data_IF_346106387350
#
_entry.id   IF_346106387350
#
_cell.length_a   1.000
_cell.length_b   1.000
_cell.length_c   1.000
_cell.angle_alpha   90.00
_cell.angle_beta   90.00
_cell.angle_gamma   90.00
#
_symmetry.space_group_name_H-M   'P 1'
#
loop_
_entity.id
_entity.type
_entity.pdbx_description
1 polymer ?
#
# COMPACT_ATOMS: atom_id res chain seq x y z
N UNK A 1 17.33 -0.97 -11.56
CA UNK A 1 17.76 -0.95 -10.13
C UNK A 1 17.93 0.39 -9.47
N UNK A 2 17.30 0.84 -8.98
CA UNK A 2 17.49 2.19 -8.03
C UNK A 2 18.36 2.38 -7.05
N UNK A 3 19.06 3.07 -7.04
CA UNK A 3 20.20 3.34 -6.14
C UNK A 3 19.62 4.62 -4.69
N UNK A 4 18.49 5.00 -4.98
CA UNK A 4 18.04 6.44 -4.47
C UNK A 4 18.09 6.02 -2.80
N UNK A 5 17.63 5.11 -2.46
CA UNK A 5 17.79 4.51 -0.61
C UNK A 5 18.44 3.60 -0.35
N UNK A 6 19.75 4.02 -0.89
CA UNK A 6 21.18 3.03 -1.10
C UNK A 6 22.09 3.18 -1.51
N UNK A 7 23.64 3.26 -0.76
CA UNK A 7 25.02 3.63 -1.28
C UNK A 7 25.14 2.45 -2.26
N UNK A 8 24.54 1.23 -2.33
CA UNK A 8 25.32 0.57 -3.03
C UNK A 8 25.31 0.78 -4.71
N UNK A 9 26.31 0.26 -5.22
CA UNK A 9 26.55 0.21 -6.97
C UNK A 9 25.35 -0.57 -7.51
N UNK A 10 25.38 -0.51 -8.88
CA UNK A 10 24.48 -1.69 -9.48
C UNK A 10 25.12 -2.56 -9.34
N UNK A 11 26.68 -2.92 -9.54
CA UNK A 11 27.00 -4.47 -9.45
C UNK A 11 26.71 -4.93 -7.77
N UNK A 12 26.96 -4.22 -6.74
CA UNK A 12 26.44 -4.92 -5.50
C UNK A 12 24.89 -5.30 -5.35
N UNK A 13 24.41 -4.24 -5.86
CA UNK A 13 22.41 -4.46 -5.81
C UNK A 13 22.74 -5.96 -6.99
N UNK A 14 22.97 -6.23 -7.87
CA UNK A 14 23.23 -7.01 -8.73
C UNK A 14 23.29 -8.37 -7.83
N UNK A 15 24.79 -8.68 -6.71
CA UNK A 15 25.34 -9.60 -6.34
C UNK A 15 24.67 -9.64 -4.87
N UNK A 16 24.02 -9.00 -4.72
CA UNK A 16 22.92 -8.90 -3.02
C UNK A 16 21.76 -10.06 -3.63
N UNK A 17 21.19 -9.23 -4.87
CA UNK A 17 19.91 -10.21 -5.61
C UNK A 17 20.08 -11.64 -6.12
N UNK A 18 21.40 -11.58 -6.27
CA UNK A 18 21.69 -13.03 -6.94
C UNK A 18 21.88 -13.74 -5.35
N UNK A 19 21.98 -13.31 -4.61
CA UNK A 19 22.66 -14.07 -3.15
C UNK A 19 21.36 -14.36 -2.61
N UNK A 20 20.52 -13.21 -2.40
CA UNK A 20 18.97 -13.72 -2.36
C UNK A 20 18.24 -14.86 -2.93
N UNK A 21 18.16 -14.80 -4.08
CA UNK A 21 17.67 -16.11 -4.92
C UNK A 21 18.09 -17.50 -4.59
N UNK A 22 19.72 -17.12 -4.10
CA UNK A 22 20.47 -18.68 -4.06
C UNK A 22 20.21 -19.39 -2.58
N UNK A 23 19.93 -18.08 -1.82
CA UNK A 23 19.70 -18.35 -0.29
C UNK A 23 18.05 -18.91 0.04
N UNK A 24 17.24 -18.11 -0.98
CA UNK A 24 15.92 -18.73 -1.07
C UNK A 24 15.44 -20.23 -1.52
N UNK A 25 16.76 -20.27 -2.90
CA UNK A 25 16.93 -21.81 -3.44
C UNK A 25 16.94 -23.25 -2.43
N UNK A 26 18.42 -22.37 -1.51
CA UNK A 26 19.00 -23.57 -0.65
C UNK A 26 17.95 -23.89 0.39
N UNK A 27 16.73 -22.77 0.74
CA UNK A 27 16.50 -22.90 2.01
C UNK A 27 14.71 -24.05 1.31
N UNK A 28 14.60 -24.28 0.31
CA UNK A 28 13.44 -24.63 -0.28
C UNK A 28 11.74 -23.97 -0.03
N UNK A 29 10.88 -24.90 -1.07
CA UNK A 29 9.54 -23.93 -0.38
C UNK A 29 8.85 -23.88 0.59
N UNK A 30 8.95 -25.35 0.95
CA UNK A 30 8.16 -25.98 2.45
C UNK A 30 8.79 -24.62 3.67
N UNK A 31 9.87 -24.65 3.85
CA UNK A 31 10.52 -23.92 4.56
C UNK A 31 10.08 -21.76 4.40
N UNK A 32 10.52 -21.63 3.23
CA UNK A 32 10.18 -20.35 2.75
C UNK A 32 8.60 -20.31 3.06
N UNK A 33 7.69 -20.81 2.59
CA UNK A 33 6.22 -21.29 2.97
C UNK A 33 5.84 -21.05 4.71
N UNK A 34 6.23 -21.99 5.40
CA UNK A 34 6.60 -22.09 6.93
C UNK A 34 6.81 -20.91 7.44
N UNK A 35 8.24 -20.01 6.88
CA UNK A 35 8.58 -18.45 7.22
C UNK A 35 7.15 -17.65 7.12
N UNK A 36 6.75 -17.41 5.82
CA UNK A 36 5.93 -16.51 4.97
C UNK A 36 4.87 -16.52 6.31
N UNK A 37 4.12 -18.09 6.26
CA UNK A 37 2.83 -17.89 7.23
C UNK A 37 2.92 -17.59 8.88
N UNK A 38 4.52 -18.31 9.01
CA UNK A 38 4.55 -17.50 10.77
C UNK A 38 4.51 -15.96 10.83
N UNK A 39 5.30 -15.51 10.03
CA UNK A 39 5.57 -13.73 9.52
C UNK A 39 4.20 -13.15 9.53
N UNK A 40 3.45 -13.95 8.58
CA UNK A 40 2.36 -12.98 8.26
C UNK A 40 1.00 -13.33 9.23
N UNK A 41 0.71 -14.49 10.17
CA UNK A 41 -0.35 -14.48 10.88
C UNK A 41 0.78 -13.79 12.33
N UNK A 42 1.55 -13.42 12.53
CA UNK A 42 2.19 -12.94 13.77
C UNK A 42 1.73 -11.23 13.78
N UNK A 43 1.25 -10.67 12.31
CA UNK A 43 0.45 -9.41 12.21
C UNK A 43 -0.90 -9.36 12.23
N UNK A 44 -1.37 -10.85 11.33
CA UNK A 44 -3.22 -10.81 11.36
C UNK A 44 -3.61 -11.06 12.42
N UNK A 45 -3.05 -11.97 12.74
CA UNK A 45 -3.93 -11.94 14.59
C UNK A 45 -3.60 -10.96 15.45
N UNK A 46 -3.14 -10.01 15.15
CA UNK A 46 -2.77 -8.74 16.28
C UNK A 46 -4.27 -8.16 16.60
N UNK A 47 -5.86 -8.23 15.26
CA UNK A 47 -6.79 -8.15 15.43
C UNK A 47 -7.35 -9.23 14.88
N UNK A 48 -8.85 -9.33 15.40
CA UNK A 48 -10.02 -10.33 14.78
C UNK A 48 -11.05 -9.61 14.76
N UNK A 49 -11.62 -9.71 13.59
CA UNK A 49 -12.93 -8.98 13.53
C UNK A 49 -13.77 -9.98 13.00
N UNK A 50 -14.68 -10.48 13.80
CA UNK A 50 -15.69 -11.96 13.46
C UNK A 50 -17.18 -11.49 13.69
N UNK A 51 -18.34 -12.04 12.89
CA UNK A 51 -19.36 -11.05 13.00
C UNK A 51 -20.21 -12.74 13.10
N UNK A 52 -19.67 -13.55 13.40
CA UNK A 52 -20.10 -14.86 13.08
C UNK A 52 -21.29 -14.99 12.64
N UNK A 53 -20.30 -15.09 11.19
CA UNK A 53 -21.65 -15.34 10.01
C UNK A 53 -21.30 -16.88 9.49
N UNK A 54 -22.14 -17.27 8.55
CA UNK A 54 -22.05 -18.61 8.25
C UNK A 54 -21.53 -18.33 7.06
N UNK A 55 -20.37 -19.10 6.33
CA UNK A 55 -19.55 -19.11 4.93
C UNK A 55 -20.50 -19.26 4.32
N UNK A 56 -20.78 -18.14 2.86
CA UNK A 56 -21.64 -18.74 1.62
C UNK A 56 -21.48 -19.84 0.96
N UNK A 57 -22.18 -20.77 0.63
CA UNK A 57 -21.36 -21.82 -0.47
C UNK A 57 -21.11 -21.23 -2.19
N UNK A 58 -21.31 -19.88 -1.80
CA UNK A 58 -20.80 -19.37 -3.82
C UNK A 58 -19.73 -18.62 -3.56
N UNK A 59 -19.54 -18.88 -4.59
CA UNK A 59 -18.05 -18.01 -4.67
C UNK A 59 -18.61 -16.29 -4.55
N UNK A 60 -17.19 -15.34 -4.45
CA UNK A 60 -16.74 -14.48 -4.58
C UNK A 60 -17.15 -13.79 -5.14
N UNK A 61 -17.53 -13.58 -6.27
CA UNK A 61 -17.75 -13.19 -7.38
C UNK A 61 -19.13 -12.64 -7.68
N UNK A 62 -19.69 -13.83 -7.17
CA UNK A 62 -21.24 -13.79 -7.00
C UNK A 62 -22.28 -13.00 -5.81
N UNK A 63 -20.82 -13.48 -4.43
CA UNK A 63 -21.38 -12.32 -3.37
C UNK A 63 -21.46 -10.91 -3.81
N UNK A 64 -20.46 -10.16 -5.15
CA UNK A 64 -20.36 -9.02 -5.18
C UNK A 64 -21.35 -8.48 -6.19
N UNK A 65 -21.40 -9.77 -7.06
CA UNK A 65 -21.96 -9.09 -8.51
C UNK A 65 -23.83 -9.00 -7.60
N UNK A 66 -24.41 -10.04 -6.35
CA UNK A 66 -25.25 -9.71 -5.74
C UNK A 66 -25.42 -8.30 -4.83
N UNK A 67 -24.59 -7.78 -3.88
CA UNK A 67 -24.50 -6.88 -3.23
C UNK A 67 -24.83 -5.78 -3.64
N UNK A 68 -25.34 -5.31 -5.16
CA UNK A 68 -25.81 -4.34 -5.72
C UNK A 68 -27.29 -4.09 -4.93
N UNK A 69 -27.47 -2.84 -4.74
CA UNK A 69 -29.47 -3.10 -4.50
C UNK A 69 -30.19 -2.74 -5.90
N UNK A 70 -29.44 -2.82 -7.17
CA UNK A 70 -30.15 -2.75 -8.21
C UNK A 70 -29.97 -4.37 -8.55
N UNK A 71 -29.21 -5.33 -8.38
CA UNK A 71 -29.27 -6.30 -8.57
C UNK A 71 -29.72 -6.93 -7.51
N UNK A 72 -31.39 -7.04 -7.24
CA UNK A 72 -31.98 -7.57 -6.24
C UNK A 72 -32.43 -8.89 -6.99
N UNK A 73 -30.95 -9.93 -6.61
CA UNK A 73 -30.54 -11.20 -7.11
C UNK A 73 -31.75 -12.07 -6.38
N UNK A 74 -32.58 -12.54 -6.41
CA UNK A 74 -33.84 -13.16 -5.03
C UNK A 74 -33.01 -14.08 -4.80
N UNK A 75 -31.92 -14.23 -4.69
CA UNK A 75 -30.75 -15.51 -3.95
C UNK A 75 -29.70 -14.87 -3.13
N UNK A 76 -29.88 -13.51 -2.59
CA UNK A 76 -28.93 -13.13 -1.88
C UNK A 76 -29.56 -12.74 -0.26
N UNK A 77 -28.72 -13.28 0.25
CA UNK A 77 -28.98 -13.27 1.91
C UNK A 77 -28.39 -11.81 2.37
N UNK A 78 -28.97 -11.73 4.21
CA UNK A 78 -28.10 -10.69 4.61
C UNK A 78 -27.42 -11.38 5.47
N UNK A 79 -26.66 -12.34 5.63
CA UNK A 79 -25.42 -13.43 5.82
C UNK A 79 -24.75 -12.77 4.65
N UNK A 80 -25.19 -12.80 3.93
CA UNK A 80 -23.85 -12.89 2.48
C UNK A 80 -23.61 -11.69 2.27
N UNK A 81 -24.14 -10.70 2.46
CA UNK A 81 -23.86 -8.89 2.37
C UNK A 81 -22.76 -8.82 3.46
N UNK A 82 -23.23 -9.22 4.85
CA UNK A 82 -22.32 -9.03 6.03
C UNK A 82 -20.87 -9.92 6.14
N UNK A 83 -20.89 -11.27 5.06
CA UNK A 83 -19.85 -11.61 5.34
C UNK A 83 -18.92 -11.35 3.99
N UNK A 84 -19.77 -10.37 3.21
CA UNK A 84 -18.52 -9.97 1.71
C UNK A 84 -18.38 -8.58 2.95
N UNK A 85 -18.63 -7.83 3.43
CA UNK A 85 -17.81 -6.88 3.98
C UNK A 85 -17.43 -7.30 5.16
N UNK A 86 -17.47 -8.20 5.67
CA UNK A 86 -16.08 -9.08 6.92
C UNK A 86 -14.72 -9.77 6.14
N UNK A 87 -15.17 -9.82 5.11
CA UNK A 87 -14.12 -10.67 3.95
C UNK A 87 -13.45 -9.14 2.91
N UNK A 88 -14.33 -7.74 2.74
CA UNK A 88 -13.71 -6.86 2.71
C UNK A 88 -12.86 -6.31 3.43
N UNK A 89 -13.12 -5.97 4.67
CA UNK A 89 -12.70 -5.83 5.75
C UNK A 89 -11.04 -6.16 5.76
N UNK A 90 -10.93 -8.04 5.99
CA UNK A 90 -9.86 -8.74 5.95
C UNK A 90 -8.95 -8.28 5.12
N UNK A 91 -9.64 -8.37 3.75
CA UNK A 91 -9.08 -8.33 2.65
C UNK A 91 -8.12 -7.07 2.16
N UNK A 92 -9.06 -5.35 2.85
CA UNK A 92 -8.15 -4.39 3.37
C UNK A 92 -7.07 -4.20 4.38
N UNK A 93 -7.39 -5.26 5.15
CA UNK A 93 -5.83 -5.25 6.37
C UNK A 93 -4.82 -6.26 5.17
N UNK A 94 -5.36 -7.31 4.65
CA UNK A 94 -4.16 -7.67 3.90
C UNK A 94 -3.63 -7.05 2.67
N UNK A 95 -3.74 -6.54 2.34
CA UNK A 95 -3.30 -5.43 1.06
C UNK A 95 -2.47 -4.55 2.23
N UNK A 96 -2.94 -3.99 3.40
CA UNK A 96 -2.44 -2.63 3.61
C UNK A 96 -0.80 -4.07 4.72
N UNK A 97 -1.24 -5.14 5.06
CA UNK A 97 0.22 -5.87 5.76
C UNK A 97 1.05 -6.33 4.38
N UNK A 98 0.38 -6.93 2.98
CA UNK A 98 1.16 -7.18 2.04
C UNK A 98 2.08 -6.33 1.35
N UNK A 99 2.02 -4.74 1.77
CA UNK A 99 2.15 -3.70 0.83
C UNK A 99 3.22 -2.58 1.34
N UNK A 100 3.41 -2.80 3.15
CA UNK A 100 4.15 -1.99 3.89
C UNK A 100 5.43 -2.36 4.97
N UNK A 101 5.40 -3.93 4.56
CA UNK A 101 6.78 -4.44 4.87
C UNK A 101 7.80 -3.98 4.95
N UNK A 102 9.05 -4.13 5.88
CA UNK A 102 10.67 -4.08 5.88
C UNK A 102 11.08 -5.02 4.92
N UNK A 103 11.96 -4.54 3.86
CA UNK A 103 12.37 -3.64 3.59
C UNK A 103 12.42 -2.40 3.30
N UNK A 104 11.13 -2.35 2.52
CA UNK A 104 10.34 -1.43 1.91
C UNK A 104 10.47 0.01 2.39
N UNK A 105 11.40 0.83 1.69
CA UNK A 105 11.19 1.98 2.29
C UNK A 105 10.25 2.90 1.73
N UNK A 106 9.53 2.64 0.50
CA UNK A 106 8.62 3.52 -0.06
C UNK A 106 7.09 3.43 0.70
N UNK A 107 6.65 4.10 0.76
CA UNK A 107 4.97 4.16 0.83
C UNK A 107 4.56 3.16 -0.29
N UNK A 108 3.12 2.59 -0.14
CA UNK A 108 1.98 2.07 -1.39
C UNK A 108 1.40 3.05 -2.36
N UNK A 109 1.70 3.16 -3.56
CA UNK A 109 1.29 4.19 -4.12
C UNK A 109 -0.34 4.32 -4.52
N UNK A 110 -0.82 4.46 -5.25
CA UNK A 110 -1.88 4.64 -5.96
C UNK A 110 -2.45 2.49 -6.24
N UNK A 111 -1.27 1.51 -6.96
CA UNK A 111 -1.53 0.67 -7.18
C UNK A 111 -1.12 -0.19 -5.77
N UNK A 112 -0.86 0.14 -4.99
CA UNK A 112 -0.50 -0.21 -3.59
C UNK A 112 1.16 -0.53 -3.47
N UNK A 113 2.05 -1.79 -3.73
CA UNK A 113 3.48 -2.19 -4.64
C UNK A 113 3.21 -2.91 -5.93
N UNK A 114 1.74 -3.10 -6.54
CA UNK A 114 1.41 -4.15 -8.07
C UNK A 114 1.47 -3.16 -9.01
N UNK A 115 1.70 -3.42 -9.56
CA UNK A 115 1.83 -3.33 -11.20
C UNK A 115 1.81 -3.84 -12.23
N UNK A 116 0.59 -4.32 -12.87
CA UNK A 116 0.70 -5.18 -14.39
C UNK A 116 1.15 -4.62 -15.48
N UNK A 117 1.30 -3.24 -15.44
CA UNK A 117 0.69 -2.58 -16.67
C UNK A 117 2.24 -1.56 -17.43
N UNK A 118 3.39 -1.80 -16.04
CA UNK A 118 4.66 -1.02 -16.36
C UNK A 118 4.53 0.02 -16.50
N UNK A 119 5.11 1.09 -17.37
CA UNK A 119 4.51 2.41 -17.62
C UNK A 119 3.41 2.94 -17.78
N UNK A 120 2.69 2.11 -18.31
CA UNK A 120 1.01 2.19 -18.54
C UNK A 120 0.10 2.24 -17.57
N UNK A 121 0.92 1.88 -16.14
CA UNK A 121 -0.47 2.62 -15.11
C UNK A 121 -0.97 3.28 -15.24
N UNK A 122 -2.40 3.05 -14.82
CA UNK A 122 -2.94 4.15 -14.18
C UNK A 122 -2.69 5.75 -13.34
N UNK A 123 -2.43 7.07 -13.49
CA UNK A 123 -1.68 7.78 -13.25
C UNK A 123 -0.34 7.53 -12.47
N UNK A 124 0.47 6.33 -13.75
CA UNK A 124 1.61 6.61 -13.63
C UNK A 124 2.13 5.74 -12.23
N UNK A 125 1.15 5.25 -11.49
CA UNK A 125 1.39 4.69 -10.15
C UNK A 125 1.73 5.46 -8.71
N UNK A 126 1.48 6.85 -8.98
CA UNK A 126 2.14 7.88 -8.17
C UNK A 126 1.78 8.22 -7.02
N UNK A 127 2.12 8.33 -5.89
CA UNK A 127 2.14 8.70 -4.57
C UNK A 127 1.58 9.65 -4.91
N UNK A 128 0.03 9.77 -4.69
CA UNK A 128 -0.91 10.84 -4.88
C UNK A 128 -1.51 11.45 -3.10
N UNK A 129 -1.21 12.78 -3.47
CA UNK A 129 -0.66 13.23 -2.13
C UNK A 129 -1.77 13.88 -1.78
N UNK A 130 -2.77 14.17 -2.70
CA UNK A 130 -4.12 15.24 -2.18
C UNK A 130 -5.46 14.47 -1.11
N UNK A 131 -4.87 13.12 -1.52
CA UNK A 131 -5.90 12.07 -0.39
C UNK A 131 -5.31 10.27 -0.49
N UNK A 132 -5.27 10.23 -1.50
CA UNK A 132 -5.42 8.79 -2.13
C UNK A 132 -4.39 8.24 -0.97
N UNK A 133 -3.00 8.48 -0.95
CA UNK A 133 -2.06 8.16 -0.27
C UNK A 133 -2.74 8.25 1.26
N UNK A 134 -2.89 9.16 1.74
CA UNK A 134 -3.63 9.42 3.12
C UNK A 134 -4.85 8.39 3.65
N UNK A 135 -5.18 8.10 2.83
CA UNK A 135 -6.57 7.03 2.41
C UNK A 135 -6.20 5.48 2.49
N UNK A 136 -5.03 5.36 2.03
CA UNK A 136 -4.16 3.99 2.46
C UNK A 136 -3.88 3.68 3.50
N UNK A 137 -3.37 4.57 4.65
CA UNK A 137 -2.73 4.56 5.45
C UNK A 137 -3.93 4.66 6.89
N UNK A 138 -5.14 5.30 6.43
CA UNK A 138 -5.98 5.76 7.45
C UNK A 138 -6.36 4.88 8.44
N UNK A 139 -6.68 3.14 8.11
CA UNK A 139 -6.50 1.76 8.61
C UNK A 139 -6.23 1.59 9.67
N UNK A 140 -4.47 1.78 9.52
CA UNK A 140 -3.34 1.14 9.73
C UNK A 140 -3.41 1.28 11.49
N UNK A 141 -3.92 2.72 11.89
CA UNK A 141 -3.61 2.84 14.06
C UNK A 141 -4.91 1.82 14.24
N UNK A 142 -5.80 2.13 13.58
CA UNK A 142 -7.27 1.74 14.19
C UNK A 142 -7.46 -0.12 13.98
N UNK A 143 -6.80 -0.53 13.48
CA UNK A 143 -6.41 -2.09 12.92
C UNK A 143 -5.27 -2.64 13.47
N UNK A 144 -4.56 -1.86 14.49
CA UNK A 144 -3.64 -2.51 15.18
C UNK A 144 -2.24 -2.87 14.35
N UNK A 145 -1.94 -2.01 12.93
CA UNK A 145 -0.91 -1.96 12.13
C UNK A 145 0.20 -0.58 12.12
N UNK A 146 0.00 -0.31 12.98
CA UNK A 146 0.64 1.40 13.48
C UNK A 146 2.62 1.04 12.77
N UNK A 147 2.75 0.06 12.98
CA UNK A 147 4.33 -0.52 12.55
C UNK A 147 4.31 -0.26 11.06
N UNK A 148 3.05 -0.59 10.56
CA UNK A 148 2.97 -0.71 8.84
C UNK A 148 2.81 0.63 7.90
N UNK A 149 2.58 1.95 9.15
CA UNK A 149 2.15 3.26 9.04
C UNK A 149 3.97 4.09 8.65
N UNK A 150 4.79 3.51 9.00
CA UNK A 150 6.11 4.07 8.90
C UNK A 150 6.72 4.30 7.63
N UNK A 151 6.61 3.65 6.72
CA UNK A 151 7.11 4.09 5.45
C UNK A 151 6.36 5.53 4.33
N UNK A 152 5.13 5.50 4.62
CA UNK A 152 4.60 6.77 4.89
C UNK A 152 4.55 7.92 5.66
N UNK A 153 5.03 8.12 6.84
CA UNK A 153 5.98 8.46 7.68
C UNK A 153 7.12 9.28 7.53
N UNK A 154 7.76 8.47 6.93
CA UNK A 154 9.16 8.75 6.65
C UNK A 154 9.22 8.94 5.17
N UNK A 155 8.32 8.99 4.26
CA UNK A 155 7.89 9.60 2.88
C UNK A 155 8.07 10.87 3.17
N UNK A 156 6.92 10.80 3.91
CA UNK A 156 6.54 12.74 4.44
C UNK A 156 7.86 13.49 4.83
N UNK A 157 8.73 12.64 5.89
CA UNK A 157 9.98 13.55 6.00
C UNK A 157 10.81 13.80 5.54
N UNK A 158 10.86 12.70 4.73
CA UNK A 158 11.84 12.95 3.44
C UNK A 158 11.44 13.82 2.10
N UNK A 159 10.27 14.26 2.08
CA UNK A 159 9.59 14.93 1.51
C UNK A 159 10.04 16.64 2.11
N UNK A 160 9.37 16.15 3.40
CA UNK A 160 10.21 17.72 4.40
C UNK A 160 11.21 17.77 4.15
N UNK A 161 12.34 17.43 3.96
CA UNK A 161 13.85 17.68 3.61
C UNK A 161 13.98 18.26 2.66
N UNK A 162 13.37 17.80 1.48
CA UNK A 162 13.92 17.85 0.17
C UNK A 162 13.73 19.19 -0.15
N UNK A 163 15.00 19.56 -1.68
CA UNK A 163 14.35 20.82 -1.66
C UNK A 163 13.36 21.55 -2.63
N UNK A 164 12.78 20.03 -3.64
CA UNK A 164 11.59 20.48 -4.00
C UNK A 164 10.31 21.00 -3.35
N UNK A 165 10.03 19.89 -2.10
CA UNK A 165 9.32 20.54 -1.11
C UNK A 165 8.83 22.00 -1.05
N UNK A 166 10.29 21.89 -0.41
CA UNK A 166 10.83 23.17 0.06
C UNK A 166 10.25 24.68 -0.74
N UNK A 167 10.90 24.73 -1.75
CA UNK A 167 10.83 25.86 -2.83
C UNK A 167 8.87 25.52 -3.14
N UNK A 168 8.33 24.53 -2.83
CA UNK A 168 6.86 24.56 -3.41
C UNK A 168 6.40 25.49 -1.70
N UNK A 169 6.53 25.50 -0.46
CA UNK A 169 6.70 25.91 0.72
C UNK A 169 6.94 27.25 0.49
N UNK A 170 7.67 27.62 -0.29
CA UNK A 170 8.36 28.90 -0.05
C UNK A 170 7.67 30.23 -1.18
N UNK A 171 7.07 29.42 -2.31
CA UNK A 171 6.46 30.15 -3.56
C UNK A 171 5.06 30.13 -2.97
N UNK A 172 4.32 29.22 -1.82
CA UNK A 172 2.64 29.08 -1.76
C UNK A 172 2.59 28.88 -0.24
N UNK A 173 3.43 29.34 0.33
CA UNK A 173 3.28 29.17 2.19
C UNK A 173 3.81 30.53 2.54
N UNK A 174 4.10 31.91 1.60
CA UNK A 174 4.41 33.32 2.49
C UNK A 174 6.41 32.81 2.68
N UNK A 175 6.89 31.85 2.42
CA UNK A 175 8.18 31.65 2.43
C UNK A 175 8.52 30.24 3.83
N UNK A 176 7.17 30.45 4.13
CA UNK A 176 7.72 29.21 5.37
C UNK A 176 7.10 27.28 4.74
N UNK A 177 7.95 26.42 5.76
CA UNK A 177 7.38 24.99 5.53
C UNK A 177 8.03 24.66 4.19
N UNK A 178 6.96 23.34 3.59
CA UNK A 178 7.16 22.87 2.94
C UNK A 178 5.81 22.74 2.27
N UNK A 179 5.75 22.04 1.08
CA UNK A 179 4.21 21.89 0.64
C UNK A 179 4.57 20.74 -0.55
N UNK A 180 3.80 19.58 -0.63
CA UNK A 180 3.46 18.70 -1.91
C UNK A 180 2.53 19.82 -2.65
N UNK A 181 2.84 18.79 -4.10
CA UNK A 181 1.69 18.99 -5.13
C UNK A 181 1.01 18.13 -5.15
N UNK A 182 -0.50 17.86 -6.10
CA UNK A 182 -0.54 16.53 -6.05
C UNK A 182 -0.45 15.11 -6.28
N UNK A 183 0.60 15.11 -7.30
CA UNK A 183 1.51 13.71 -7.73
C UNK A 183 2.81 13.71 -7.60
N UNK A 184 2.87 13.08 -6.42
CA UNK A 184 4.62 12.93 -6.39
C UNK A 184 4.73 11.55 -6.62
N UNK A 185 6.52 11.23 -6.04
CA UNK A 185 7.13 9.86 -6.36
C UNK A 185 8.02 9.77 -5.12
N UNK A 186 8.32 7.91 -4.94
CA UNK A 186 8.80 7.88 -4.28
C UNK A 186 9.98 8.70 -3.89
N UNK A 187 10.56 8.95 -4.73
CA UNK A 187 12.21 10.00 -4.68
C UNK A 187 11.44 12.03 -4.11
N UNK A 188 10.28 11.72 -3.94
CA UNK A 188 9.93 13.53 -3.88
C UNK A 188 9.85 14.04 -4.87
N UNK A 189 9.81 13.88 -6.43
CA UNK A 189 9.81 14.32 -7.43
C UNK A 189 8.46 14.91 -7.12
N UNK A 190 7.69 15.71 -7.61
CA UNK A 190 6.38 16.25 -8.39
C UNK A 190 5.92 16.99 -9.42
N UNK A 191 4.85 16.92 -9.44
CA UNK A 191 4.01 17.51 -10.87
C UNK A 191 3.14 17.76 -10.34
N UNK A 192 1.96 18.92 -11.56
CA UNK A 192 0.41 19.04 -10.90
C UNK A 192 -0.13 18.31 -12.14
N UNK A 193 -1.33 18.09 -11.92
CA UNK A 193 -2.42 17.51 -12.70
C UNK A 193 -2.84 19.17 -13.10
N UNK A 194 -2.70 19.93 -14.58
CA UNK A 194 -3.83 20.69 -14.86
C UNK A 194 -3.65 22.39 -13.98
N UNK A 195 -3.61 21.99 -13.04
CA UNK A 195 -4.45 23.15 -12.06
C UNK A 195 -3.54 22.20 -10.94
N UNK A 196 -2.82 23.90 -9.84
CA UNK A 196 -2.35 23.93 -9.20
C UNK A 196 -2.77 23.48 -7.65
N UNK A 197 -3.14 21.89 -7.27
CA UNK A 197 -3.48 21.55 -5.78
C UNK A 197 -2.40 21.31 -5.26
N UNK A 198 -2.69 22.03 -4.29
CA UNK A 198 -1.42 21.50 -3.16
C UNK A 198 -2.21 21.19 -1.84
N UNK A 199 -1.02 20.52 -1.52
CA UNK A 199 -1.39 20.01 -0.28
C UNK A 199 -0.32 20.21 0.77
N UNK A 200 -0.51 20.57 1.94
CA UNK A 200 0.39 21.64 2.62
C UNK A 200 0.54 20.87 4.00
#
# INVERSE_FOLDING_TARGET
>A
LNNYFTTETPAQVNERVKGEIEAAQAKGFAAIEAAHVADFTAITKRMTFDLGLTTPTVDTKTLVDNYYPNNSGANSTQNDHLFLEQLYFHYGRYLAISSNRKPIAAPNNLQGIWNDRGADSPWNSDDHTNINIQMNYWPTEITNLSDLHKPFVNFIIRGAQSDGWKAVGTKYNAGHGWSVLTESSLYNSMSTWGSNYLVA
#
